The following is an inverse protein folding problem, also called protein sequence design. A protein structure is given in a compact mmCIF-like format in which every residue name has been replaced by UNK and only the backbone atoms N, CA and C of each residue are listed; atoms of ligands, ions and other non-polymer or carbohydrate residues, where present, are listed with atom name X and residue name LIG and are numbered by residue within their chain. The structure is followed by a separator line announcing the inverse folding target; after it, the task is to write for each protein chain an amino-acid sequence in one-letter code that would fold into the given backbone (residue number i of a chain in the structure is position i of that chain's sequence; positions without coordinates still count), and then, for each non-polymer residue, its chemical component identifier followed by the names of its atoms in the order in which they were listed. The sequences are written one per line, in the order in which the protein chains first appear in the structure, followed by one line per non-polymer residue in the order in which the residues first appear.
data_IF_357478033850
#
_entry.id   IF_357478033850
#
_cell.length_a   1.000
_cell.length_b   1.000
_cell.length_c   1.000
_cell.angle_alpha   90.00
_cell.angle_beta   90.00
_cell.angle_gamma   90.00
#
_symmetry.space_group_name_H-M   'P 1'
#
loop_
_entity.id
_entity.type
_entity.pdbx_description
1 polymer ?
#
# COMPACT_ATOMS: atom_id res chain seq x y z
N UNK A 1 2.20 -47.58 -26.32
CA UNK A 1 2.49 -47.57 -24.91
C UNK A 1 3.02 -45.48 -24.85
N UNK A 2 2.11 -45.38 -24.37
CA UNK A 2 2.31 -43.96 -23.67
C UNK A 2 1.14 -43.13 -23.33
N UNK A 3 0.55 -43.45 -22.16
CA UNK A 3 -0.74 -42.21 -21.77
C UNK A 3 -0.06 -41.32 -20.95
N UNK A 4 -0.26 -39.88 -21.97
CA UNK A 4 -0.72 -38.30 -21.34
C UNK A 4 -2.01 -38.29 -21.05
N UNK A 5 -1.76 -37.77 -19.67
CA UNK A 5 -2.72 -37.64 -18.41
C UNK A 5 -2.24 -36.24 -17.95
N UNK A 6 -2.41 -35.20 -18.78
CA UNK A 6 -3.93 -34.47 -18.25
C UNK A 6 -3.30 -34.01 -16.63
N UNK A 7 -2.62 -33.25 -16.40
CA UNK A 7 -3.38 -32.21 -14.82
C UNK A 7 -3.33 -31.25 -15.21
N UNK A 8 -4.32 -30.60 -15.62
CA UNK A 8 -4.88 -29.56 -15.90
C UNK A 8 -5.51 -28.89 -14.59
N UNK A 9 -4.98 -27.85 -13.69
CA UNK A 9 -6.24 -27.23 -12.61
C UNK A 9 -5.09 -26.67 -11.31
N UNK A 10 -4.59 -25.23 -11.67
CA UNK A 10 -5.42 -24.08 -10.69
C UNK A 10 -4.37 -23.03 -11.30
N UNK A 11 -4.28 -22.36 -12.45
CA UNK A 11 -4.31 -21.00 -12.78
C UNK A 11 -5.07 -20.30 -12.30
N UNK A 12 -5.44 -19.99 -10.94
CA UNK A 12 -6.21 -18.71 -10.78
C UNK A 12 -5.15 -16.97 -10.98
N UNK A 13 -4.54 -17.01 -12.76
CA UNK A 13 -4.80 -15.98 -12.68
C UNK A 13 -5.36 -14.73 -12.42
N UNK A 14 -5.63 -14.56 -10.96
CA UNK A 14 -5.68 -13.25 -10.85
C UNK A 14 -4.86 -12.21 -11.01
N UNK A 15 -5.66 -11.22 -12.11
CA UNK A 15 -5.04 -9.92 -12.67
C UNK A 15 -4.31 -9.33 -10.99
N UNK A 16 -3.12 -9.51 -10.50
CA UNK A 16 -2.56 -9.27 -9.34
C UNK A 16 -2.09 -7.57 -9.74
N UNK A 17 -3.07 -7.00 -9.50
CA UNK A 17 -2.86 -5.30 -9.86
C UNK A 17 -2.43 -5.15 -8.74
N UNK A 18 -1.15 -4.02 -8.12
CA UNK A 18 -0.61 -3.67 -7.30
C UNK A 18 -1.96 -2.63 -7.05
N UNK A 19 -1.77 -2.19 -5.21
CA UNK A 19 -2.72 -1.33 -4.65
C UNK A 19 -1.94 -0.01 -3.82
N UNK A 20 -2.19 0.85 -4.77
CA UNK A 20 -1.45 2.25 -4.27
C UNK A 20 -2.27 3.02 -3.20
N UNK A 21 -1.82 3.54 -2.29
CA UNK A 21 -2.09 5.09 -1.63
C UNK A 21 -1.19 6.12 -2.18
N UNK A 22 -2.00 7.30 -2.96
CA UNK A 22 -1.21 8.02 -3.75
C UNK A 22 -1.49 9.41 -2.57
N UNK A 23 -0.35 9.74 -2.32
CA UNK A 23 -0.21 10.72 -0.81
C UNK A 23 0.43 11.94 -1.55
N UNK A 24 0.37 13.78 -1.29
CA UNK A 24 0.70 14.52 -1.25
C UNK A 24 0.21 15.67 -0.86
N UNK A 25 0.75 16.49 -0.68
CA UNK A 25 -0.02 17.85 0.50
C UNK A 25 -1.72 18.32 0.28
N UNK A 26 -1.92 18.88 1.00
CA UNK A 26 -3.66 19.20 0.09
C UNK A 26 -3.48 20.61 -0.50
N UNK A 27 -2.19 21.52 -0.15
CA UNK A 27 -1.74 22.52 -1.03
C UNK A 27 -1.77 22.05 -2.36
N UNK A 28 -1.47 21.13 -2.81
CA UNK A 28 -0.57 20.41 -3.97
C UNK A 28 -1.63 20.18 -5.10
N UNK A 29 -2.70 19.47 -4.39
CA UNK A 29 -3.83 19.55 -5.14
C UNK A 29 -4.36 20.11 -6.73
N UNK A 30 -4.32 19.20 -8.02
CA UNK A 30 -4.75 19.89 -8.88
C UNK A 30 -6.23 20.42 -9.23
N UNK A 31 -6.49 21.40 -9.47
CA UNK A 31 -8.02 21.94 -9.38
C UNK A 31 -8.84 20.81 -10.64
N UNK A 32 -9.45 20.47 -9.75
CA UNK A 32 -10.70 19.77 -10.43
C UNK A 32 -11.68 20.64 -10.84
N UNK A 33 -11.92 21.00 -12.50
CA UNK A 33 -12.91 21.99 -12.87
C UNK A 33 -14.47 21.12 -13.22
N UNK A 34 -14.89 20.89 -12.25
CA UNK A 34 -15.81 20.57 -11.61
C UNK A 34 -16.29 20.13 -10.41
N UNK A 35 -16.33 20.86 -9.18
CA UNK A 35 -17.05 21.10 -7.86
C UNK A 35 -17.89 22.56 -8.17
N UNK A 36 -19.45 22.28 -9.13
CA UNK A 36 -20.70 22.91 -8.99
C UNK A 36 -21.30 22.16 -7.43
N UNK A 37 -20.72 23.04 -6.18
CA UNK A 37 -21.74 22.74 -5.10
C UNK A 37 -21.11 23.82 -4.48
N UNK A 38 -22.42 25.10 -4.42
CA UNK A 38 -22.85 25.69 -3.23
C UNK A 38 -22.13 26.05 -1.84
N UNK A 39 -21.17 27.33 -1.98
CA UNK A 39 -21.10 27.68 -1.05
C UNK A 39 -20.27 29.37 -1.01
N UNK A 40 -20.49 30.18 -0.93
CA UNK A 40 -19.65 31.28 -1.64
C UNK A 40 -18.32 31.14 -0.68
N UNK A 41 -17.20 31.05 -2.18
CA UNK A 41 -15.76 31.40 -1.53
C UNK A 41 -15.12 32.16 -2.93
N UNK A 42 -14.46 33.02 -3.27
CA UNK A 42 -13.87 34.40 -3.80
C UNK A 42 -13.23 33.57 -5.24
N UNK A 43 -13.60 33.91 -6.19
CA UNK A 43 -13.26 33.87 -7.38
C UNK A 43 -12.23 33.46 -7.69
N UNK A 44 -11.12 32.36 -7.20
CA UNK A 44 -9.46 32.53 -7.73
C UNK A 44 -9.57 32.06 -9.19
N UNK A 45 -9.21 33.76 -10.17
CA UNK A 45 -8.71 33.33 -11.18
C UNK A 45 -7.99 31.85 -11.89
N UNK A 46 -8.19 31.49 -12.65
CA UNK A 46 -7.60 29.85 -13.16
C UNK A 46 -5.91 30.47 -12.82
N UNK A 47 -5.12 30.07 -11.99
CA UNK A 47 -3.82 29.75 -12.17
C UNK A 47 -3.41 29.03 -12.44
N UNK A 48 -2.49 29.18 -13.66
CA UNK A 48 -1.67 28.19 -14.19
C UNK A 48 -1.45 27.27 -13.58
N UNK A 49 -2.25 26.24 -13.93
CA UNK A 49 -1.63 24.36 -13.21
C UNK A 49 0.10 24.61 -12.92
N UNK A 50 0.21 24.23 -11.67
CA UNK A 50 1.19 24.15 -11.00
C UNK A 50 2.09 23.19 -11.47
N UNK A 51 3.50 22.56 -11.77
CA UNK A 51 4.15 21.92 -12.14
C UNK A 51 3.94 20.21 -11.34
N UNK A 52 3.65 21.00 -9.83
CA UNK A 52 3.20 19.79 -9.36
C UNK A 52 2.02 18.95 -9.09
N UNK A 53 0.58 20.21 -9.80
CA UNK A 53 -0.58 19.52 -10.00
C UNK A 53 -0.53 18.76 -11.31
N UNK A 54 0.01 19.20 -12.58
CA UNK A 54 0.63 18.30 -13.32
C UNK A 54 1.01 17.26 -13.29
N UNK A 55 2.26 17.34 -12.42
CA UNK A 55 3.11 15.87 -11.93
C UNK A 55 1.81 14.85 -11.38
N UNK A 56 0.85 15.52 -10.62
CA UNK A 56 -0.24 14.34 -9.47
C UNK A 56 -0.94 14.04 -10.77
N UNK A 57 -1.65 14.95 -11.55
CA UNK A 57 -2.45 14.51 -12.33
C UNK A 57 -2.15 13.06 -13.63
N UNK A 58 -0.47 13.56 -13.80
CA UNK A 58 -0.01 12.43 -14.84
C UNK A 58 0.25 11.35 -13.91
N UNK A 59 0.27 11.09 -13.11
CA UNK A 59 0.58 9.99 -12.22
C UNK A 59 -0.82 9.23 -11.72
N UNK A 60 -1.97 10.32 -11.86
CA UNK A 60 -3.55 9.50 -11.76
C UNK A 60 -3.70 9.08 -13.19
N UNK A 61 -3.28 9.88 -14.60
CA UNK A 61 -3.56 8.90 -15.50
C UNK A 61 -2.75 7.56 -15.89
N UNK A 62 -1.49 7.29 -15.16
CA UNK A 62 -0.63 6.52 -15.39
C UNK A 62 -1.16 5.26 -14.55
N UNK A 63 -1.37 5.44 -12.78
CA UNK A 63 -2.23 4.71 -12.45
C UNK A 63 -3.42 4.24 -12.86
N UNK A 64 -4.68 4.84 -13.73
CA UNK A 64 -5.68 4.68 -14.48
C UNK A 64 -4.94 3.61 -15.56
N UNK A 65 -4.58 4.10 -16.77
CA UNK A 65 -3.80 3.23 -17.95
C UNK A 65 -3.48 2.09 -17.47
N UNK A 66 -2.74 1.87 -16.47
CA UNK A 66 -2.01 0.76 -15.70
C UNK A 66 -3.01 0.28 -15.19
N UNK A 67 -4.13 -0.04 -14.88
CA UNK A 67 -5.39 -0.48 -14.29
C UNK A 67 -4.86 -0.84 -12.98
N UNK A 68 -4.50 0.12 -12.30
CA UNK A 68 -3.63 -0.18 -10.84
C UNK A 68 -4.65 0.97 -10.01
N UNK A 69 -5.41 -0.09 -8.92
CA UNK A 69 -6.35 1.06 -7.48
C UNK A 69 -5.62 1.67 -7.20
N UNK A 70 -5.73 2.74 -6.57
CA UNK A 70 -4.99 3.79 -6.29
C UNK A 70 -6.82 3.96 -4.89
N UNK A 71 -5.88 4.60 -4.14
CA UNK A 71 -6.50 5.90 -3.38
C UNK A 71 -5.50 7.30 -3.24
N UNK A 72 -6.49 8.27 -3.06
CA UNK A 72 -5.68 9.56 -2.54
C UNK A 72 -5.87 10.39 -1.28
N UNK A 73 -5.29 11.13 -0.89
CA UNK A 73 -6.24 12.00 0.24
C UNK A 73 -6.75 12.86 -0.53
N UNK A 74 -7.76 12.94 -0.06
CA UNK A 74 -9.88 13.83 -0.80
C UNK A 74 -10.12 13.50 -1.76
N UNK A 75 -11.08 12.29 -1.58
CA UNK A 75 -12.65 12.51 -2.19
C UNK A 75 -13.40 13.73 -1.12
N UNK A 76 -13.94 14.48 -1.54
CA UNK A 76 -14.69 15.09 -0.67
C UNK A 76 -14.93 14.50 0.68
N UNK A 77 -14.26 14.49 1.83
CA UNK A 77 -14.83 13.23 3.00
C UNK A 77 -16.39 13.75 3.07
N UNK A 78 -17.18 12.49 3.48
CA UNK A 78 -18.42 12.93 3.66
C UNK A 78 -18.08 13.54 5.07
N UNK A 79 -19.10 14.81 5.70
CA UNK A 79 -18.90 15.23 7.05
C UNK A 79 -18.52 15.01 8.33
N UNK A 80 -18.80 13.82 8.21
CA UNK A 80 -18.83 12.16 9.16
C UNK A 80 -17.51 12.06 9.25
N UNK A 81 -16.24 11.92 8.54
CA UNK A 81 -15.34 11.13 8.09
C UNK A 81 -14.27 12.15 8.58
N UNK A 82 -13.19 11.81 10.01
CA UNK A 82 -12.16 12.61 10.70
C UNK A 82 -10.87 11.95 8.97
N UNK A 83 -10.30 13.16 8.40
CA UNK A 83 -8.87 12.84 7.39
C UNK A 83 -7.99 11.53 8.08
N UNK A 84 -7.80 12.01 9.04
CA UNK A 84 -6.25 10.95 9.85
C UNK A 84 -7.13 9.69 9.53
N UNK A 85 -7.96 9.20 10.38
CA UNK A 85 -8.64 8.04 10.33
C UNK A 85 -8.35 7.41 8.94
N UNK A 86 -8.99 8.57 7.89
CA UNK A 86 -9.48 8.01 6.42
C UNK A 86 -8.15 7.61 6.04
N UNK A 87 -6.87 8.43 6.08
CA UNK A 87 -5.92 8.14 5.48
C UNK A 87 -4.86 6.73 6.66
N UNK A 88 -5.60 6.37 7.34
CA UNK A 88 -4.87 5.22 7.96
C UNK A 88 -5.84 3.92 7.62
N UNK A 89 -6.98 4.50 7.09
CA UNK A 89 -7.73 2.82 6.91
C UNK A 89 -7.12 2.96 5.19
N UNK A 90 -6.86 3.90 4.37
CA UNK A 90 -6.01 3.30 3.28
C UNK A 90 -4.94 3.15 3.34
N UNK A 91 -3.79 3.75 4.16
CA UNK A 91 -2.59 3.00 4.51
C UNK A 91 -2.63 1.75 4.70
N UNK A 92 -3.39 1.06 5.30
CA UNK A 92 -4.01 -0.28 5.95
C UNK A 92 -4.52 -1.11 4.37
N UNK A 93 -4.93 -0.61 3.51
CA UNK A 93 -5.43 -1.29 2.83
C UNK A 93 -4.60 -1.16 1.57
N UNK A 94 -3.59 -0.28 1.61
CA UNK A 94 -2.68 -0.50 0.15
C UNK A 94 -1.59 -1.04 0.72
N UNK A 95 -0.87 -1.12 -1.03
CA UNK A 95 0.24 -2.65 -1.14
C UNK A 95 1.59 -1.52 -0.84
N UNK A 96 1.17 -0.23 -1.71
CA UNK A 96 2.35 0.37 -1.74
C UNK A 96 1.90 2.14 -1.67
N UNK A 97 2.70 2.65 -0.95
CA UNK A 97 2.10 4.10 -0.37
C UNK A 97 3.38 5.02 -1.23
N UNK A 98 2.69 5.78 -2.13
CA UNK A 98 3.29 6.20 -3.25
C UNK A 98 3.38 7.89 -2.68
N UNK A 99 4.77 8.16 -2.28
CA UNK A 99 4.54 9.89 -1.79
C UNK A 99 5.22 10.58 -2.77
N UNK A 100 4.48 12.32 -3.16
CA UNK A 100 5.08 13.00 -3.82
C UNK A 100 5.50 13.89 -2.65
N UNK A 101 6.79 13.76 -3.09
CA UNK A 101 7.87 14.71 -2.14
C UNK A 101 7.83 16.24 -2.80
N UNK A 102 7.00 16.82 -2.01
CA UNK A 102 7.48 18.50 -2.02
C UNK A 102 7.84 19.23 -0.68
N UNK A 103 8.18 20.16 -0.79
CA UNK A 103 8.11 21.34 0.46
C UNK A 103 7.07 21.55 1.14
N UNK A 104 6.06 21.17 0.54
CA UNK A 104 4.73 21.29 1.02
C UNK A 104 4.37 19.64 1.85
N UNK A 105 4.16 18.68 0.88
CA UNK A 105 4.11 17.88 1.37
C UNK A 105 5.23 17.44 2.95
N UNK A 106 6.36 18.03 2.66
CA UNK A 106 6.90 18.15 4.32
C UNK A 106 6.51 18.63 5.57
N UNK A 107 5.60 19.33 5.06
CA UNK A 107 5.42 20.52 6.09
C UNK A 107 3.68 20.21 6.68
N UNK A 108 3.00 19.17 5.73
CA UNK A 108 1.73 18.74 6.01
C UNK A 108 1.41 17.55 6.91
N UNK A 109 0.95 18.33 8.20
CA UNK A 109 0.78 17.51 9.42
C UNK A 109 0.06 15.66 8.71
N UNK A 110 -1.08 16.09 7.82
CA UNK A 110 -1.65 14.88 7.89
C UNK A 110 -1.19 14.14 6.69
N UNK A 111 -0.19 14.18 5.76
CA UNK A 111 0.91 13.51 4.94
C UNK A 111 2.23 13.08 5.55
N UNK A 112 2.50 13.55 6.96
CA UNK A 112 3.81 13.13 7.60
C UNK A 112 3.24 12.20 8.28
N UNK A 113 1.80 12.22 8.98
CA UNK A 113 1.53 11.48 10.01
C UNK A 113 1.25 9.97 9.07
N UNK A 114 0.46 10.21 8.02
CA UNK A 114 0.02 8.94 7.01
C UNK A 114 1.86 8.33 6.34
N UNK A 115 2.17 8.93 6.60
CA UNK A 115 4.26 8.15 6.17
C UNK A 115 4.55 7.67 7.22
N UNK A 116 4.66 7.66 8.59
CA UNK A 116 5.17 7.65 9.62
C UNK A 116 4.08 5.90 10.14
N UNK A 117 2.79 6.51 9.62
CA UNK A 117 1.90 5.19 9.99
C UNK A 117 2.12 4.09 8.58
N UNK A 118 2.43 4.59 7.90
CA UNK A 118 2.91 3.55 6.54
C UNK A 118 4.10 2.89 6.88
N UNK A 119 4.89 3.61 7.17
CA UNK A 119 6.34 2.81 7.92
C UNK A 119 6.23 1.86 9.12
N UNK A 120 5.26 2.35 10.50
CA UNK A 120 5.25 1.63 10.90
C UNK A 120 4.28 0.06 10.76
N UNK A 121 3.72 0.24 9.38
CA UNK A 121 2.93 -0.89 8.86
C UNK A 121 3.94 -1.66 7.95
N UNK A 122 5.18 -1.18 7.87
CA UNK A 122 5.79 -2.07 7.05
C UNK A 122 5.71 -1.47 5.46
N UNK A 123 5.01 -0.65 5.03
CA UNK A 123 4.49 -0.73 3.66
C UNK A 123 5.74 -0.47 2.52
N UNK A 124 5.22 -0.74 1.63
CA UNK A 124 6.58 0.03 0.31
C UNK A 124 6.06 0.80 0.28
N UNK A 125 7.21 2.11 0.68
CA UNK A 125 7.02 3.50 0.52
C UNK A 125 7.67 3.46 -0.79
N UNK A 126 7.29 4.48 -1.94
CA UNK A 126 7.89 5.15 -3.25
C UNK A 126 7.83 6.52 -3.29
N UNK A 127 9.02 6.81 -3.59
CA UNK A 127 8.76 8.18 -3.06
C UNK A 127 8.78 9.28 -4.90
N UNK A 128 8.35 9.87 -4.87
CA UNK A 128 8.38 10.32 -5.98
C UNK A 128 8.63 12.21 -5.95
N UNK A 129 9.73 12.01 -6.91
CA UNK A 129 10.34 13.87 -6.48
C UNK A 129 9.55 14.98 -7.43
N UNK A 130 8.67 15.88 -6.93
CA UNK A 130 7.97 16.52 -7.73
C UNK A 130 8.74 17.76 -7.35
N UNK A 131 9.49 17.75 -6.75
CA UNK A 131 10.04 19.39 -6.26
C UNK A 131 11.57 19.45 -5.62
N UNK A 132 12.49 19.68 -5.59
CA UNK A 132 13.90 19.80 -4.78
C UNK A 132 13.52 20.01 -3.69
N UNK A 133 13.76 18.88 -3.00
CA UNK A 133 14.05 18.78 -1.83
C UNK A 133 15.14 18.38 -1.46
N UNK A 134 15.86 19.17 0.56
CA UNK A 134 16.79 18.83 0.95
C UNK A 134 16.91 17.57 1.26
N UNK A 135 17.95 16.75 1.32
CA UNK A 135 17.75 15.23 1.55
C UNK A 135 18.00 14.94 3.45
N UNK A 136 18.57 16.57 4.12
CA UNK A 136 18.49 16.55 5.50
C UNK A 136 16.94 16.96 5.92
N UNK A 137 16.19 17.47 5.16
CA UNK A 137 14.73 17.53 5.63
C UNK A 137 13.94 16.03 5.62
N UNK A 138 14.12 15.02 5.09
CA UNK A 138 13.75 13.80 4.93
C UNK A 138 14.16 12.99 6.01
N UNK A 139 13.02 12.42 6.79
CA UNK A 139 13.05 11.43 7.39
C UNK A 139 14.29 9.82 7.26
N UNK A 140 14.61 9.71 7.92
CA UNK A 140 16.07 8.32 7.75
C UNK A 140 15.88 6.90 6.63
N UNK A 141 14.18 6.97 7.00
CA UNK A 141 14.27 6.10 6.16
C UNK A 141 13.61 6.19 4.91
N UNK A 142 13.40 7.76 4.48
CA UNK A 142 13.45 7.41 3.29
C UNK A 142 14.75 8.48 2.24
N UNK A 143 15.65 8.65 3.13
CA UNK A 143 16.97 9.09 2.85
C UNK A 143 17.69 7.91 1.43
N UNK A 144 17.38 6.55 2.43
CA UNK A 144 18.39 5.23 1.74
C UNK A 144 17.32 5.52 0.44
N UNK A 145 16.11 5.38 0.26
CA UNK A 145 14.94 4.95 -0.81
C UNK A 145 15.34 5.45 -1.92
N UNK A 146 15.21 4.56 -3.49
CA UNK A 146 15.22 5.02 -4.63
C UNK A 146 14.24 6.17 -4.45
N UNK A 147 14.38 7.36 -5.53
CA UNK A 147 13.22 8.24 -5.74
C UNK A 147 12.60 8.20 -7.45
N UNK A 148 11.70 8.08 -7.97
CA UNK A 148 11.48 8.34 -8.91
C UNK A 148 11.41 10.43 -9.41
N UNK A 149 12.06 10.55 -9.51
CA UNK A 149 12.32 12.36 -10.88
C UNK A 149 11.78 12.27 -11.36
N UNK A 150 10.82 13.26 -11.33
CA UNK A 150 9.58 13.70 -12.01
C UNK A 150 9.64 15.52 -12.04
N UNK A 151 10.64 15.99 -11.17
CA UNK A 151 10.73 17.71 -11.25
C UNK A 151 11.26 18.33 -12.92
N UNK A 152 11.59 17.58 -13.99
CA UNK A 152 11.30 17.45 -14.85
C UNK A 152 9.88 17.86 -15.47
N UNK A 153 9.77 18.96 -16.22
CA UNK A 153 8.30 18.95 -17.14
C UNK A 153 8.22 17.76 -17.84
N UNK A 154 7.05 16.90 -17.77
CA UNK A 154 6.99 15.69 -18.60
C UNK A 154 6.67 16.28 -20.81
N UNK A 155 7.20 15.87 -21.21
CA UNK A 155 7.34 15.89 -22.73
C UNK A 155 6.17 15.10 -23.41
N UNK A 156 5.67 14.11 -22.73
CA UNK A 156 5.03 12.91 -23.34
C UNK A 156 4.11 12.57 -21.48
N UNK A 157 2.78 11.74 -22.61
CA UNK A 157 2.28 11.14 -21.18
C UNK A 157 3.03 10.12 -20.34
N UNK A 158 3.47 10.34 -18.68
CA UNK A 158 4.18 9.56 -18.31
C UNK A 158 3.87 8.02 -18.27
N UNK A 159 3.40 7.41 -18.43
CA UNK A 159 3.20 5.68 -18.72
C UNK A 159 4.39 5.62 -20.01
N UNK A 160 4.53 6.47 -20.84
CA UNK A 160 5.78 6.56 -21.97
C UNK A 160 7.12 7.10 -21.48
N UNK A 161 7.21 7.38 -20.93
CA UNK A 161 8.58 8.27 -20.30
C UNK A 161 9.17 6.91 -19.68
N UNK A 162 10.72 6.78 -19.24
CA UNK A 162 11.50 6.22 -18.59
C UNK A 162 11.12 5.82 -16.85
N UNK A 163 10.92 7.04 -16.32
CA UNK A 163 10.43 7.34 -15.22
C UNK A 163 9.09 6.74 -14.72
N UNK A 164 7.69 6.85 -15.48
CA UNK A 164 6.84 5.97 -15.27
C UNK A 164 6.70 4.79 -15.36
N UNK A 165 7.45 4.01 -16.38
CA UNK A 165 7.76 2.70 -16.66
C UNK A 165 8.15 1.94 -15.52
N UNK A 166 9.59 2.67 -14.92
CA UNK A 166 10.11 2.42 -13.46
C UNK A 166 9.51 2.66 -12.54
N UNK A 167 8.18 3.07 -12.09
CA UNK A 167 7.28 3.53 -11.19
C UNK A 167 6.55 2.58 -11.75
N UNK A 168 5.84 2.14 -12.68
CA UNK A 168 4.95 1.06 -12.57
C UNK A 168 5.79 -0.63 -13.09
N UNK A 169 7.05 -0.79 -12.87
CA UNK A 169 7.35 -1.71 -12.93
C UNK A 169 7.86 -1.90 -11.21
N UNK A 170 8.10 -0.99 -10.59
CA UNK A 170 8.42 -0.61 -9.23
C UNK A 170 7.17 -1.57 -8.30
N UNK A 171 5.92 -0.82 -8.61
CA UNK A 171 4.80 -1.00 -8.49
C UNK A 171 4.35 -2.68 -8.20
N UNK A 172 4.53 -3.34 -9.32
CA UNK A 172 4.65 -4.59 -9.61
C UNK A 172 5.33 -5.71 -8.90
N UNK A 173 6.56 -4.69 -8.66
CA UNK A 173 7.49 -6.36 -8.50
C UNK A 173 6.97 -6.43 -6.96
N UNK A 174 7.45 -7.56 -7.23
CA UNK A 174 6.64 -8.88 -5.93
C UNK A 174 5.19 -8.53 -5.50
N UNK A 175 4.16 -8.06 -6.50
CA UNK A 175 3.33 -7.63 -6.13
C UNK A 175 2.50 -8.76 -4.89
N UNK A 176 2.28 -9.85 -5.62
CA UNK A 176 1.73 -11.02 -4.65
C UNK A 176 2.00 -10.92 -3.32
N UNK A 177 3.79 -10.59 -3.22
CA UNK A 177 4.08 -10.55 -1.59
C UNK A 177 3.32 -9.82 -1.08
N UNK A 178 3.59 -8.25 -1.40
CA UNK A 178 2.74 -7.53 -0.85
C UNK A 178 1.23 -7.42 -0.54
N UNK A 179 0.84 -8.08 -1.53
CA UNK A 179 -0.65 -7.92 -1.02
C UNK A 179 -0.92 -8.87 -0.67
N UNK A 180 -0.54 -10.00 -0.35
CA UNK A 180 -0.75 -11.30 0.68
C UNK A 180 -0.13 -10.50 1.89
N UNK A 181 1.27 -9.95 1.75
CA UNK A 181 1.51 -9.04 3.86
C UNK A 181 0.14 -8.50 3.63
N UNK A 182 -1.00 -7.57 3.31
CA UNK A 182 -2.05 -6.71 3.58
C UNK A 182 -3.05 -6.98 3.41
N UNK A 183 -3.49 -8.12 2.95
CA UNK A 183 -4.62 -8.71 3.03
C UNK A 183 -4.22 -9.56 4.70
N UNK A 184 -3.19 -9.73 4.57
CA UNK A 184 -3.29 -10.67 6.14
C UNK A 184 -3.04 -9.80 7.50
N UNK A 185 -2.38 -8.18 7.04
CA UNK A 185 -2.00 -7.33 8.08
C UNK A 185 -3.95 -6.82 8.20
N UNK A 186 -4.68 -6.49 7.12
CA UNK A 186 -5.75 -5.90 6.96
C UNK A 186 -6.97 -7.34 8.22
N UNK A 187 -6.68 -8.17 8.23
CA UNK A 187 -8.00 -9.70 8.81
C UNK A 187 -7.37 -9.58 9.86
N UNK A 188 -5.67 -9.21 10.38
CA UNK A 188 -5.01 -8.96 11.87
C UNK A 188 -5.36 -7.89 12.58
N UNK A 189 -5.78 -6.54 11.64
CA UNK A 189 -5.72 -5.32 12.35
C UNK A 189 -7.87 -5.80 12.90
N UNK A 190 -8.29 -5.97 12.30
CA UNK A 190 -10.01 -6.58 12.19
C UNK A 190 -10.15 -7.44 13.33
N UNK A 191 -9.43 -8.24 13.43
CA UNK A 191 -9.39 -9.46 14.60
C UNK A 191 -9.30 -8.14 15.57
N UNK A 192 -8.09 -7.35 15.87
CA UNK A 192 -7.78 -7.47 17.17
C UNK A 192 -8.52 -6.05 17.68
N UNK A 193 -9.27 -5.25 16.44
CA UNK A 193 -10.05 -4.36 16.55
C UNK A 193 -11.69 -4.71 17.31
N UNK A 194 -11.64 -6.45 17.08
CA UNK A 194 -12.90 -6.97 17.25
C UNK A 194 -12.45 -7.52 18.72
N UNK A 195 -11.97 -6.97 19.47
CA UNK A 195 -11.29 -7.99 20.72
C UNK A 195 -11.26 -9.16 20.13
N UNK A 196 -10.32 -9.29 19.70
CA UNK A 196 -9.44 -10.57 18.97
C UNK A 196 -10.65 -11.97 19.23
N UNK A 197 -12.30 -11.13 18.60
CA UNK A 197 -13.19 -12.63 18.23
C UNK A 197 -12.59 -13.71 17.52
N UNK A 198 -12.96 -15.44 18.16
CA UNK A 198 -11.88 -16.00 17.20
C UNK A 198 -12.91 -16.21 16.34
N UNK A 199 -14.49 -15.74 15.47
CA UNK A 199 -15.09 -15.83 14.45
C UNK A 199 -14.53 -15.23 13.11
N UNK A 200 -13.41 -14.53 13.50
CA UNK A 200 -12.63 -13.74 12.57
C UNK A 200 -11.16 -14.52 12.08
N UNK A 201 -10.52 -15.24 12.64
CA UNK A 201 -9.27 -16.52 12.59
C UNK A 201 -9.51 -17.26 11.52
N UNK A 202 -8.48 -17.64 11.01
CA UNK A 202 -7.92 -17.85 9.46
C UNK A 202 -8.52 -19.89 10.10
N UNK A 203 -8.65 -20.18 8.59
CA UNK A 203 -8.86 -21.69 8.74
C UNK A 203 -8.87 -22.61 7.79
N UNK A 204 -8.92 -23.45 7.40
CA UNK A 204 -8.77 -24.51 6.55
C UNK A 204 -7.61 -23.86 5.50
N UNK A 205 -7.29 -23.78 4.18
CA UNK A 205 -6.46 -23.35 3.25
C UNK A 205 -6.04 -22.13 3.24
N UNK A 206 -6.66 -21.13 3.84
CA UNK A 206 -6.39 -20.08 4.05
C UNK A 206 -5.55 -19.96 5.57
N UNK A 207 -5.29 -20.32 6.08
CA UNK A 207 -4.17 -20.78 7.84
C UNK A 207 -3.21 -21.32 6.81
N UNK A 208 -3.49 -22.61 6.31
CA UNK A 208 -2.18 -22.85 5.26
C UNK A 208 -1.19 -22.30 4.90
N UNK A 209 -2.14 -21.06 3.89
CA UNK A 209 -1.41 -20.34 3.01
C UNK A 209 -0.63 -19.15 3.58
N UNK A 210 -1.36 -18.82 4.96
CA UNK A 210 -0.52 -18.06 5.76
C UNK A 210 0.78 -18.53 6.69
N UNK A 211 0.74 -19.90 7.04
CA UNK A 211 2.14 -19.95 7.76
C UNK A 211 2.61 -20.06 6.84
N UNK A 212 2.72 -20.62 5.53
CA UNK A 212 3.83 -20.73 4.69
C UNK A 212 4.34 -19.86 4.41
N UNK A 213 3.29 -18.83 3.97
CA UNK A 213 3.96 -17.46 3.55
C UNK A 213 4.32 -16.33 4.78
N UNK A 214 4.71 -16.89 6.01
CA UNK A 214 5.06 -16.17 7.16
C UNK A 214 6.49 -16.79 6.85
N UNK A 215 6.45 -18.10 7.28
CA UNK A 215 7.74 -18.69 6.87
C UNK A 215 8.39 -18.06 6.02
N UNK A 216 8.65 -18.03 5.04
CA UNK A 216 9.29 -17.02 4.24
C UNK A 216 9.53 -15.46 4.10
N UNK A 217 8.40 -14.85 4.58
CA UNK A 217 8.60 -13.89 4.83
C UNK A 217 9.13 -13.31 6.22
N UNK A 218 9.02 -14.00 7.42
CA UNK A 218 10.36 -13.57 8.50
C UNK A 218 11.77 -13.56 7.76
N UNK A 219 12.53 -14.32 6.98
CA UNK A 219 13.23 -14.60 6.42
C UNK A 219 13.82 -13.03 5.62
N UNK A 220 12.85 -12.43 5.16
CA UNK A 220 13.18 -10.93 4.43
C UNK A 220 13.96 -10.13 5.04
N UNK A 221 15.09 -9.50 4.33
CA UNK A 221 15.06 -8.11 5.14
C UNK A 221 14.90 -6.86 4.55
N UNK A 222 13.66 -7.09 3.77
CA UNK A 222 12.28 -5.68 4.21
C UNK A 222 11.19 -6.34 4.19
N UNK A 223 10.10 -5.11 4.25
CA UNK A 223 8.83 -5.17 4.50
C UNK A 223 8.34 -6.56 5.03
N UNK A 224 9.30 -6.93 6.31
CA UNK A 224 8.79 -8.14 7.45
C UNK A 224 7.42 -8.05 7.72
N UNK A 225 6.54 -9.24 7.69
CA UNK A 225 5.59 -9.09 8.58
C UNK A 225 5.49 -8.45 10.37
N UNK A 226 4.42 -7.74 10.05
CA UNK A 226 3.72 -7.29 11.71
C UNK A 226 4.23 -8.51 12.72
N UNK A 227 4.04 -7.84 13.92
CA UNK A 227 4.09 -9.05 14.97
C UNK A 227 2.41 -9.35 14.85
N UNK A 228 1.71 -8.42 14.80
CA UNK A 228 0.42 -8.51 14.78
C UNK A 228 0.10 -9.91 13.59
N UNK A 229 0.61 -9.54 12.19
CA UNK A 229 0.00 -10.71 11.65
C UNK A 229 0.76 -12.20 12.52
N UNK A 230 1.66 -12.05 12.65
CA UNK A 230 2.35 -13.27 13.58
C UNK A 230 1.72 -13.95 14.22
N UNK A 231 0.84 -13.12 14.97
CA UNK A 231 -0.27 -13.68 16.72
C UNK A 231 -1.46 -13.94 16.04
N UNK A 232 -1.72 -13.11 15.32
CA UNK A 232 -3.07 -13.34 14.32
C UNK A 232 -3.06 -14.77 13.79
N UNK A 233 -1.97 -15.45 12.66
CA UNK A 233 -1.86 -16.64 12.38
C UNK A 233 -1.13 -17.81 13.65
N UNK A 234 -1.02 -17.45 14.25
CA UNK A 234 -0.60 -18.23 15.62
C UNK A 234 -1.92 -18.68 16.08
N UNK A 235 -2.79 -18.25 17.12
CA UNK A 235 -4.03 -18.17 17.55
C UNK A 235 -4.56 -18.63 16.37
N UNK A 236 -4.63 -18.49 15.08
CA UNK A 236 -5.49 -19.05 14.63
C UNK A 236 -5.16 -20.63 14.23
N UNK A 237 -3.99 -20.76 14.21
CA UNK A 237 -3.15 -22.08 14.33
C UNK A 237 -3.71 -23.07 15.46
N UNK A 238 -3.63 -22.34 16.65
CA UNK A 238 -3.96 -22.53 18.59
C UNK A 238 -5.45 -23.03 18.22
N UNK A 239 -6.18 -22.52 17.59
CA UNK A 239 -8.13 -22.78 17.43
C UNK A 239 -8.54 -23.91 16.65
N UNK A 240 -7.71 -23.74 15.89
CA UNK A 240 -8.20 -25.31 14.82
C UNK A 240 -6.97 -26.15 14.52
N UNK A 241 -5.72 -26.06 15.54
CA UNK A 241 -4.71 -27.12 14.67
C UNK A 241 -5.28 -28.70 15.68
N UNK A 242 -6.29 -28.17 16.24
CA UNK A 242 -6.40 -29.89 16.97
C UNK A 242 -7.99 -30.88 16.08
N UNK A 243 -8.07 -30.47 14.83
CA UNK A 243 -9.25 -30.85 14.07
C UNK A 243 -8.34 -31.90 12.54
N UNK A 244 -7.14 -31.58 11.98
CA UNK A 244 -7.06 -32.22 11.15
C UNK A 244 -4.98 -32.75 11.07
N UNK A 245 -4.68 -33.74 11.98
CA UNK A 245 -3.29 -34.03 12.10
C UNK A 245 -3.40 -33.69 10.66
N UNK A 246 -1.39 -33.14 10.72
CA UNK A 246 -0.07 -32.94 9.40
C UNK A 246 0.14 -32.03 9.73
N UNK A 247 0.36 -30.65 10.31
CA UNK A 247 1.03 -29.65 9.77
C UNK A 247 1.74 -29.38 10.85
N UNK A 248 1.46 -29.62 12.14
CA UNK A 248 1.99 -29.37 13.36
C UNK A 248 3.33 -29.47 13.88
N UNK A 249 3.80 -30.25 12.67
CA UNK A 249 5.50 -30.53 12.85
C UNK A 249 5.94 -29.22 12.52
N UNK A 250 5.75 -28.38 11.53
CA UNK A 250 6.61 -27.34 10.99
C UNK A 250 6.85 -26.10 12.01
N UNK A 251 5.71 -26.33 12.99
CA UNK A 251 4.98 -24.76 14.07
C UNK A 251 6.21 -24.35 14.95
N UNK A 252 7.58 -25.10 14.89
CA UNK A 252 8.36 -25.06 16.00
C UNK A 252 9.12 -23.30 15.95
N UNK A 253 8.90 -22.69 14.88
CA UNK A 253 9.10 -21.34 14.74
C UNK A 253 8.42 -20.32 15.01
N UNK A 254 7.01 -21.10 15.62
CA UNK A 254 6.56 -19.73 15.95
C UNK A 254 6.64 -19.45 17.49
N UNK A 255 7.21 -20.64 18.53
CA UNK A 255 7.53 -20.67 19.96
C UNK A 255 8.27 -19.74 20.05
N UNK A 256 9.66 -19.95 19.57
CA UNK A 256 10.60 -19.04 19.28
C UNK A 256 10.39 -17.54 18.81
N UNK A 257 8.95 -17.29 18.63
CA UNK A 257 8.90 -15.87 18.43
C UNK A 257 7.88 -15.47 19.33
N UNK A 258 7.52 -15.85 20.66
CA UNK A 258 6.98 -15.52 21.62
C UNK A 258 7.66 -16.05 22.71
N UNK A 259 8.62 -16.32 22.77
CA UNK A 259 10.03 -16.32 24.00
C UNK A 259 11.15 -15.31 23.79
#
# INVERSE_FOLDING_TARGET
MNNLTADDAHQHSTHLTARVFLAYAAADRPSTGGDKSDHATIAVSPVAATPVAATINALRQLLTEAQIEYWECHRPWPTIVDPESAVARATEACDNYLLVLTPRALADAICLQGLLFALSMNKRIVPVLAETVSANCLPEPLQTLENIDLRTPLTCPLLQSVEGRQLVKRLHHEANYHQTHTQLLVKALQWERQLRDPALLLRGEELAESQRWLAGATRRSHHQPLQLQALYVAESARQWGDRGDTVMQDAGWLKRWFE
#
